data_IF_632620860919
#
_entry.id   IF_632620860919
#
_cell.length_a   1.000
_cell.length_b   1.000
_cell.length_c   1.000
_cell.angle_alpha   90.00
_cell.angle_beta   90.00
_cell.angle_gamma   90.00
#
_symmetry.space_group_name_H-M   'P 1'
#
loop_
_entity.id
_entity.type
_entity.pdbx_description
1 polymer ?
#
# COMPACT_ATOMS: atom_id res chain seq x y z
N UNK A 1 54.69 5.80 63.27
CA UNK A 1 55.06 5.43 62.29
C UNK A 1 54.06 4.55 61.93
N UNK A 2 52.63 4.62 61.95
CA UNK A 2 52.00 3.77 60.88
C UNK A 2 50.72 4.31 60.42
N UNK A 3 50.45 5.67 60.37
CA UNK A 3 49.81 6.34 59.60
C UNK A 3 50.65 6.88 58.19
N UNK A 4 51.35 7.04 57.80
CA UNK A 4 52.26 7.47 56.76
C UNK A 4 52.74 5.97 56.39
N UNK A 5 52.99 5.05 56.55
CA UNK A 5 52.79 3.63 55.96
C UNK A 5 51.12 3.48 55.38
N UNK A 6 50.59 3.44 56.08
CA UNK A 6 48.89 3.02 55.27
C UNK A 6 48.52 4.23 54.32
N UNK A 7 49.30 5.14 54.34
CA UNK A 7 48.68 6.66 53.43
C UNK A 7 49.10 6.40 52.29
N UNK A 8 50.60 5.74 51.99
CA UNK A 8 51.82 5.63 51.24
C UNK A 8 50.20 4.21 50.10
N UNK A 9 50.53 3.22 51.17
CA UNK A 9 49.52 2.05 50.49
C UNK A 9 48.83 1.87 50.15
N UNK A 10 47.91 2.42 51.00
CA UNK A 10 46.97 3.24 49.82
C UNK A 10 46.67 3.74 48.49
N UNK A 11 47.55 4.78 48.48
CA UNK A 11 47.50 5.44 47.11
C UNK A 11 48.43 4.67 46.37
N UNK A 12 49.13 3.92 46.63
CA UNK A 12 49.80 2.62 45.56
C UNK A 12 48.52 1.87 45.28
N UNK A 13 47.48 1.39 45.98
CA UNK A 13 46.61 0.28 45.77
C UNK A 13 45.54 0.94 44.71
N UNK A 14 45.64 2.55 45.28
CA UNK A 14 44.34 3.12 44.37
C UNK A 14 45.25 3.45 42.88
N UNK A 15 46.24 4.06 42.58
CA UNK A 15 46.74 4.18 41.51
C UNK A 15 46.77 2.78 40.57
N UNK A 16 47.43 1.75 41.17
CA UNK A 16 47.11 0.47 40.80
C UNK A 16 45.94 -0.24 39.96
N UNK A 17 45.12 0.39 41.01
CA UNK A 17 43.52 -0.05 40.85
C UNK A 17 43.45 0.57 39.45
N UNK A 18 43.66 2.11 39.45
CA UNK A 18 42.93 3.20 38.49
C UNK A 18 43.82 2.95 37.02
N UNK A 19 44.56 2.13 36.94
CA UNK A 19 45.69 1.22 35.75
C UNK A 19 44.90 0.63 35.04
N UNK A 20 44.59 -0.82 36.52
CA UNK A 20 43.67 -2.00 35.29
C UNK A 20 42.37 -1.38 35.05
N UNK A 21 41.67 -0.64 35.48
CA UNK A 21 40.81 0.08 34.82
C UNK A 21 40.67 0.80 33.68
N UNK A 22 41.74 1.51 33.45
CA UNK A 22 41.45 2.21 32.21
C UNK A 22 42.12 1.26 31.09
N UNK A 23 43.07 0.83 31.55
CA UNK A 23 43.75 -0.61 30.48
C UNK A 23 42.31 -1.72 29.90
N UNK A 24 41.58 -1.91 31.07
CA UNK A 24 40.36 -2.51 30.87
C UNK A 24 39.35 -2.04 29.99
N UNK A 25 38.85 -1.11 30.09
CA UNK A 25 38.46 0.47 29.37
C UNK A 25 38.99 0.08 27.69
N UNK A 26 40.53 0.36 27.64
CA UNK A 26 41.24 0.91 26.64
C UNK A 26 40.88 -0.37 25.53
N UNK A 27 41.38 -2.03 26.36
CA UNK A 27 40.67 -3.28 26.03
C UNK A 27 39.33 -3.27 25.31
N UNK A 28 38.31 -2.86 26.20
CA UNK A 28 36.94 -2.96 25.98
C UNK A 28 36.62 -1.96 24.16
N UNK A 29 37.55 -0.67 24.17
CA UNK A 29 37.13 0.28 23.36
C UNK A 29 37.49 -0.47 21.70
N UNK A 30 38.82 -0.95 21.89
CA UNK A 30 39.62 -1.27 20.58
C UNK A 30 39.04 -2.77 20.36
N UNK A 31 38.19 -3.44 21.37
CA UNK A 31 37.51 -4.58 20.70
C UNK A 31 36.38 -4.74 20.17
N UNK A 32 35.72 -3.22 20.82
CA UNK A 32 34.00 -2.50 19.80
C UNK A 32 34.78 -2.54 18.89
N UNK A 33 35.86 -1.04 18.60
CA UNK A 33 36.36 -0.99 17.21
C UNK A 33 36.69 -1.75 16.26
N UNK A 34 37.00 -3.02 16.78
CA UNK A 34 37.71 -4.24 15.48
C UNK A 34 36.49 -5.27 15.20
N UNK A 35 35.13 -4.92 16.15
CA UNK A 35 34.38 -5.95 15.81
C UNK A 35 33.02 -4.82 15.23
N UNK A 36 33.13 -3.46 15.31
CA UNK A 36 32.68 -2.40 13.77
C UNK A 36 33.37 -2.60 12.99
N UNK A 37 34.27 -2.95 12.59
CA UNK A 37 35.16 -2.82 11.11
C UNK A 37 34.60 -4.46 10.78
N UNK A 38 34.66 -5.35 11.36
CA UNK A 38 34.34 -6.84 11.20
C UNK A 38 32.92 -7.03 10.23
N UNK A 39 32.27 -6.08 11.06
CA UNK A 39 30.33 -5.95 11.19
C UNK A 39 30.32 -5.04 9.80
N UNK A 40 30.92 -4.30 9.49
CA UNK A 40 31.40 -2.69 8.44
C UNK A 40 31.48 -3.97 7.41
N UNK A 41 32.80 -4.68 7.19
CA UNK A 41 32.76 -5.81 6.17
C UNK A 41 32.26 -6.28 5.82
N UNK A 42 31.45 -7.45 6.51
CA UNK A 42 30.30 -8.12 6.32
C UNK A 42 29.19 -7.93 6.16
N UNK A 43 28.68 -6.68 6.16
CA UNK A 43 27.55 -5.77 5.84
C UNK A 43 27.57 -5.49 4.21
N UNK A 44 28.63 -5.05 3.62
CA UNK A 44 29.02 -4.72 2.75
C UNK A 44 28.13 -5.43 1.40
N UNK A 45 26.64 -5.05 1.07
CA UNK A 45 25.89 -5.80 0.33
C UNK A 45 26.73 -5.96 -1.18
N UNK A 46 27.63 -5.29 -1.53
CA UNK A 46 28.19 -4.77 -2.79
C UNK A 46 29.64 -5.81 -2.87
N UNK A 47 29.67 -6.52 -1.50
CA UNK A 47 30.46 -7.66 -2.03
C UNK A 47 30.26 -9.37 -2.14
N UNK A 48 28.39 -8.47 -1.99
CA UNK A 48 27.76 -10.53 -2.44
C UNK A 48 27.00 -10.78 -3.38
N UNK A 49 26.78 -9.23 -3.95
CA UNK A 49 25.69 -8.93 -5.11
C UNK A 49 26.84 -9.64 -6.56
N UNK A 50 28.01 -8.64 -6.77
CA UNK A 50 29.15 -8.70 -7.84
C UNK A 50 29.27 -10.37 -8.26
N UNK A 51 29.65 -11.31 -7.83
CA UNK A 51 29.84 -12.67 -8.06
C UNK A 51 28.31 -12.75 -8.60
N UNK A 52 26.97 -13.18 -7.40
CA UNK A 52 26.26 -13.45 -8.60
C UNK A 52 25.93 -13.27 -9.65
N UNK A 53 25.90 -11.28 -9.96
CA UNK A 53 25.96 -10.65 -11.91
C UNK A 53 26.63 -11.24 -12.36
N UNK A 54 27.98 -11.49 -12.25
CA UNK A 54 29.02 -12.51 -13.11
C UNK A 54 28.73 -13.81 -13.41
N UNK A 55 28.07 -14.20 -12.60
CA UNK A 55 27.80 -15.46 -12.51
C UNK A 55 26.90 -16.11 -13.79
N UNK A 56 25.72 -15.07 -13.51
CA UNK A 56 24.50 -14.55 -14.21
C UNK A 56 24.94 -14.29 -15.47
N UNK A 57 25.81 -13.52 -15.50
CA UNK A 57 26.18 -13.00 -17.25
C UNK A 57 26.66 -14.24 -17.81
N UNK A 58 27.65 -14.99 -16.97
CA UNK A 58 28.80 -15.71 -18.18
C UNK A 58 27.48 -17.16 -18.35
N UNK A 59 27.02 -17.28 -17.66
CA UNK A 59 25.85 -18.50 -17.55
C UNK A 59 24.73 -17.81 -18.68
N UNK A 60 24.77 -16.74 -19.03
CA UNK A 60 23.36 -16.25 -19.88
C UNK A 60 24.57 -16.52 -21.41
N UNK A 61 25.48 -15.80 -21.44
CA UNK A 61 26.70 -16.29 -22.40
C UNK A 61 26.95 -17.57 -22.77
N UNK A 62 26.93 -18.59 -22.39
CA UNK A 62 26.94 -19.48 -22.39
C UNK A 62 25.78 -20.08 -23.02
N UNK A 63 25.27 -19.87 -22.48
CA UNK A 63 23.44 -20.16 -23.18
C UNK A 63 22.99 -19.78 -24.46
N UNK A 64 23.32 -17.92 -25.02
CA UNK A 64 23.10 -17.55 -26.17
C UNK A 64 24.29 -18.15 -27.16
N UNK A 65 25.73 -18.16 -26.71
CA UNK A 65 26.78 -18.52 -27.27
C UNK A 65 27.34 -17.10 -28.19
N UNK A 66 27.62 -15.63 -26.98
CA UNK A 66 28.00 -14.81 -27.23
C UNK A 66 28.95 -14.68 -26.03
N UNK A 67 30.42 -14.08 -26.11
CA UNK A 67 31.11 -13.71 -25.83
C UNK A 67 30.88 -12.62 -24.72
N UNK A 68 29.61 -11.66 -24.61
CA UNK A 68 29.73 -10.97 -23.39
C UNK A 68 28.19 -10.52 -23.43
N UNK A 69 27.64 -10.23 -22.36
CA UNK A 69 26.61 -9.99 -21.90
C UNK A 69 25.94 -8.43 -21.95
N UNK A 70 24.88 -8.97 -22.72
CA UNK A 70 23.76 -7.93 -23.40
C UNK A 70 22.49 -7.93 -23.08
N UNK A 71 22.27 -6.67 -22.28
CA UNK A 71 20.91 -6.46 -21.81
C UNK A 71 19.75 -7.15 -22.77
N UNK A 72 19.06 -8.26 -22.67
CA UNK A 72 17.84 -8.85 -23.60
C UNK A 72 18.35 -10.36 -24.55
N UNK A 73 19.59 -10.31 -24.42
CA UNK A 73 19.84 -11.54 -24.68
C UNK A 73 19.05 -12.29 -24.61
N UNK A 74 19.27 -12.91 -23.29
CA UNK A 74 18.09 -14.27 -22.92
C UNK A 74 16.82 -14.12 -23.17
N UNK A 75 16.15 -12.59 -23.31
CA UNK A 75 14.87 -12.46 -23.72
C UNK A 75 14.42 -13.04 -25.32
N UNK A 76 15.51 -12.27 -26.11
CA UNK A 76 16.23 -12.90 -27.85
C UNK A 76 15.91 -13.92 -27.49
N UNK A 77 16.80 -15.16 -27.21
CA UNK A 77 17.59 -16.37 -27.06
C UNK A 77 16.42 -17.53 -27.01
N UNK A 78 15.36 -16.73 -25.95
CA UNK A 78 13.56 -17.72 -25.68
C UNK A 78 12.93 -17.34 -26.45
N UNK A 79 12.34 -16.36 -27.05
CA UNK A 79 11.80 -15.75 -27.98
C UNK A 79 11.75 -16.84 -29.38
N UNK A 80 13.51 -16.80 -29.79
CA UNK A 80 13.98 -17.75 -31.06
C UNK A 80 13.58 -19.14 -30.63
N UNK A 81 13.77 -19.44 -29.65
CA UNK A 81 13.60 -21.06 -29.41
C UNK A 81 12.43 -21.59 -29.22
N UNK A 82 11.48 -20.41 -28.64
CA UNK A 82 9.60 -20.67 -28.93
C UNK A 82 9.19 -20.42 -30.46
N UNK A 83 9.36 -19.53 -31.36
CA UNK A 83 9.17 -19.49 -32.17
C UNK A 83 9.86 -20.25 -33.76
N UNK A 84 10.94 -21.37 -33.23
CA UNK A 84 11.16 -22.58 -33.89
C UNK A 84 10.88 -23.61 -33.50
N UNK A 85 10.20 -23.84 -32.25
CA UNK A 85 9.56 -25.02 -31.63
C UNK A 85 8.38 -24.95 -31.97
N UNK A 86 7.82 -23.74 -32.14
CA UNK A 86 6.21 -23.49 -32.75
C UNK A 86 6.63 -23.83 -34.10
N UNK A 87 7.03 -23.41 -35.17
CA UNK A 87 7.56 -23.42 -36.27
C UNK A 87 7.77 -25.16 -36.79
N UNK A 88 8.79 -25.70 -35.70
CA UNK A 88 8.63 -27.19 -36.14
C UNK A 88 7.60 -28.16 -35.41
N UNK A 89 6.25 -27.67 -35.07
CA UNK A 89 4.98 -27.98 -34.54
C UNK A 89 3.86 -27.77 -35.71
N UNK A 90 4.40 -26.61 -35.90
CA UNK A 90 3.40 -26.49 -37.44
C UNK A 90 3.56 -26.40 -38.55
N UNK A 91 4.58 -27.82 -39.02
CA UNK A 91 5.16 -28.64 -40.58
C UNK A 91 4.18 -30.13 -40.26
N UNK A 92 3.37 -30.28 -39.18
CA UNK A 92 2.33 -31.06 -39.40
C UNK A 92 1.30 -30.50 -40.06
N UNK A 93 0.56 -29.96 -40.96
CA UNK A 93 -0.15 -29.01 -41.44
C UNK A 93 -2.03 -29.01 -41.70
N UNK A 94 -1.95 -30.25 -40.52
CA UNK A 94 -3.60 -30.34 -40.68
C UNK A 94 -4.24 -30.29 -39.92
N UNK A 95 -3.15 -30.00 -38.21
CA UNK A 95 -3.70 -29.77 -36.80
C UNK A 95 -3.68 -28.56 -36.33
N UNK A 96 -2.75 -27.25 -37.00
CA UNK A 96 -2.95 -25.86 -36.77
C UNK A 96 -4.19 -25.26 -36.53
N UNK A 97 -5.18 -25.19 -37.71
CA UNK A 97 -6.36 -24.53 -37.62
C UNK A 97 -6.99 -24.82 -36.30
N UNK A 98 -7.32 -26.56 -36.54
CA UNK A 98 -8.16 -26.88 -35.24
C UNK A 98 -7.62 -26.27 -33.60
N UNK A 99 -6.40 -26.60 -33.32
CA UNK A 99 -5.40 -26.20 -32.45
C UNK A 99 -5.23 -24.47 -31.63
N UNK A 100 -4.67 -23.83 -32.96
CA UNK A 100 -5.66 -22.25 -33.28
C UNK A 100 -6.91 -21.59 -32.40
N UNK A 101 -7.27 -22.64 -33.41
CA UNK A 101 -9.14 -21.86 -32.89
C UNK A 101 -9.41 -22.98 -31.29
N UNK A 102 -8.74 -24.04 -30.69
CA UNK A 102 -8.49 -24.70 -29.65
C UNK A 102 -8.24 -24.08 -28.40
N UNK A 103 -7.10 -23.32 -28.83
CA UNK A 103 -6.28 -22.61 -28.60
C UNK A 103 -7.07 -20.98 -28.02
N UNK A 104 -7.55 -20.30 -29.19
CA UNK A 104 -8.56 -19.50 -28.61
C UNK A 104 -9.34 -19.57 -28.23
N UNK A 105 -10.65 -20.43 -28.18
CA UNK A 105 -11.78 -20.98 -27.63
C UNK A 105 -11.04 -21.28 -26.04
N UNK A 106 -10.06 -21.64 -25.48
CA UNK A 106 -9.98 -22.29 -24.62
C UNK A 106 -8.95 -21.00 -23.48
N UNK A 107 -8.06 -20.27 -24.34
CA UNK A 107 -7.71 -19.42 -23.51
C UNK A 107 -8.43 -17.91 -23.38
N UNK A 108 -10.07 -17.84 -23.97
CA UNK A 108 -10.48 -17.08 -24.03
C UNK A 108 -11.70 -17.36 -22.78
N UNK A 109 -12.07 -19.17 -22.90
CA UNK A 109 -12.70 -19.55 -21.74
C UNK A 109 -12.25 -19.58 -20.48
N UNK A 110 -11.00 -19.61 -20.29
CA UNK A 110 -10.21 -19.97 -19.11
C UNK A 110 -9.93 -18.48 -18.63
N UNK A 111 -9.64 -17.32 -19.96
CA UNK A 111 -10.11 -15.92 -18.57
C UNK A 111 -11.25 -15.46 -18.52
N UNK A 112 -12.36 -15.77 -19.35
CA UNK A 112 -13.87 -15.71 -18.18
C UNK A 112 -14.00 -16.09 -17.30
N UNK A 113 -13.50 -17.76 -17.21
CA UNK A 113 -13.85 -18.36 -15.82
C UNK A 113 -12.60 -17.83 -14.92
N UNK A 114 -11.80 -17.56 -15.09
CA UNK A 114 -10.28 -16.93 -14.22
C UNK A 114 -11.29 -15.38 -13.30
N UNK A 115 -11.04 -14.29 -14.46
CA UNK A 115 -12.32 -13.46 -14.12
C UNK A 115 -13.38 -13.83 -13.29
N UNK A 116 -14.41 -14.17 -13.16
CA UNK A 116 -15.49 -14.83 -12.54
C UNK A 116 -15.26 -15.37 -11.44
N UNK A 117 -14.18 -15.87 -11.30
CA UNK A 117 -13.92 -16.52 -10.05
C UNK A 117 -12.87 -15.63 -9.12
N UNK A 118 -11.74 -14.78 -9.71
CA UNK A 118 -11.46 -13.25 -8.67
C UNK A 118 -12.35 -12.38 -8.29
N UNK A 119 -13.44 -12.40 -9.52
CA UNK A 119 -14.26 -11.56 -8.61
C UNK A 119 -15.39 -11.83 -7.65
N UNK A 120 -15.62 -13.58 -7.94
CA UNK A 120 -16.27 -13.48 -6.77
C UNK A 120 -15.60 -13.70 -5.48
N UNK A 121 -13.72 -14.19 -5.88
CA UNK A 121 -13.11 -14.51 -4.46
C UNK A 121 -12.95 -13.14 -3.94
N UNK A 122 -13.14 -12.20 -4.44
CA UNK A 122 -12.31 -10.82 -4.00
C UNK A 122 -13.74 -9.89 -3.32
N UNK A 123 -14.46 -9.61 -4.40
CA UNK A 123 -15.94 -9.05 -4.10
C UNK A 123 -17.18 -9.73 -3.50
N UNK A 124 -17.03 -10.98 -3.88
CA UNK A 124 -18.29 -11.85 -3.38
C UNK A 124 -19.04 -11.90 -4.55
N UNK A 125 -19.12 -11.28 -5.72
CA UNK A 125 -20.02 -11.13 -7.32
C UNK A 125 -19.36 -11.71 -8.41
N UNK A 126 -19.65 -12.97 -8.33
CA UNK A 126 -19.03 -13.37 -10.15
C UNK A 126 -19.18 -12.37 -11.20
N UNK A 127 -20.74 -12.04 -10.96
CA UNK A 127 -20.76 -11.01 -12.18
C UNK A 127 -20.78 -9.43 -11.83
N UNK A 128 -19.37 -8.85 -10.90
CA UNK A 128 -19.26 -7.61 -10.57
C UNK A 128 -19.41 -7.30 -11.85
N UNK A 129 -19.39 -5.61 -11.50
CA UNK A 129 -19.18 -4.44 -12.87
C UNK A 129 -19.06 -3.29 -11.90
N UNK A 130 -17.63 -3.10 -12.59
CA UNK A 130 -16.54 -1.90 -12.55
C UNK A 130 -17.86 -0.55 -11.92
N UNK A 131 -18.23 -0.27 -10.63
CA UNK A 131 -19.48 0.89 -10.49
C UNK A 131 -20.12 0.41 -9.61
N UNK A 132 -20.59 -1.16 -9.54
CA UNK A 132 -21.82 -1.74 -9.08
C UNK A 132 -22.04 -1.13 -7.90
N UNK A 133 -20.95 -1.14 -7.41
CA UNK A 133 -20.33 -0.78 -5.84
C UNK A 133 -20.95 0.96 -5.78
N UNK A 134 -20.38 1.88 -6.65
CA UNK A 134 -21.08 2.95 -6.40
C UNK A 134 -22.66 2.84 -6.74
N UNK A 135 -22.99 2.69 -7.77
CA UNK A 135 -24.27 1.87 -7.90
C UNK A 135 -25.47 1.80 -6.54
N UNK A 136 -24.88 0.95 -6.07
CA UNK A 136 -25.60 0.28 -4.72
C UNK A 136 -25.55 0.99 -4.13
N UNK A 137 -24.44 2.35 -3.41
CA UNK A 137 -24.16 3.04 -2.60
C UNK A 137 -25.57 4.08 -2.61
N UNK A 138 -25.53 4.49 -4.15
CA UNK A 138 -26.63 5.95 -4.47
C UNK A 138 -28.08 5.03 -4.45
N UNK A 139 -28.21 3.63 -4.78
CA UNK A 139 -29.45 2.86 -4.68
C UNK A 139 -29.89 2.74 -3.22
N UNK A 140 -28.85 2.76 -2.44
CA UNK A 140 -29.53 2.64 -0.73
C UNK A 140 -29.58 3.66 -0.16
N UNK A 141 -28.99 5.30 -0.50
CA UNK A 141 -29.48 6.21 -0.18
C UNK A 141 -30.33 6.54 -0.71
N UNK A 142 -30.86 6.61 -1.65
CA UNK A 142 -32.15 6.90 -2.65
C UNK A 142 -33.56 6.37 -2.34
N UNK A 143 -33.12 4.98 -1.62
CA UNK A 143 -33.91 3.82 -0.79
C UNK A 143 -34.34 4.34 0.80
N UNK A 144 -33.58 5.11 1.31
CA UNK A 144 -33.40 5.07 2.30
C UNK A 144 -33.87 6.47 2.55
N UNK A 145 -34.31 7.42 1.62
CA UNK A 145 -34.34 9.23 1.56
C UNK A 145 -35.85 8.87 0.89
N UNK A 146 -36.42 8.23 0.27
CA UNK A 146 -37.49 8.27 -0.79
C UNK A 146 -38.53 7.19 -0.59
N UNK A 147 -37.81 6.37 -0.20
CA UNK A 147 -38.86 4.82 0.44
C UNK A 147 -38.98 3.71 -1.43
N UNK A 148 -38.62 4.66 -2.58
CA UNK A 148 -38.88 3.79 -4.03
C UNK A 148 -37.39 2.52 -3.88
N UNK A 149 -37.59 1.64 -4.28
CA UNK A 149 -36.71 0.49 -4.68
C UNK A 149 -35.96 0.74 -6.05
N UNK A 150 -35.84 2.06 -6.95
CA UNK A 150 -35.25 2.06 -8.21
C UNK A 150 -34.98 3.45 -8.03
N UNK A 151 -33.50 4.19 -8.11
CA UNK A 151 -33.27 5.78 -8.74
C UNK A 151 -33.68 6.08 -10.36
N UNK A 152 -35.09 6.93 -10.01
CA UNK A 152 -34.89 7.61 -11.31
C UNK A 152 -33.85 9.13 -11.67
N UNK A 153 -33.58 9.37 -12.63
CA UNK A 153 -33.20 11.20 -12.60
C UNK A 153 -34.17 11.90 -12.64
N UNK A 154 -33.44 12.43 -11.73
CA UNK A 154 -34.59 13.55 -10.78
C UNK A 154 -35.42 13.53 -9.99
N UNK A 155 -34.76 12.40 -9.21
CA UNK A 155 -35.52 12.29 -7.79
C UNK A 155 -34.78 13.05 -6.69
N UNK A 156 -33.40 13.19 -6.74
CA UNK A 156 -32.81 14.26 -5.76
C UNK A 156 -32.85 15.33 -5.83
N UNK A 157 -33.58 16.03 -7.31
CA UNK A 157 -34.11 17.35 -7.54
C UNK A 157 -35.36 17.37 -6.96
N UNK A 158 -35.88 17.31 -6.82
CA UNK A 158 -37.96 16.80 -6.11
C UNK A 158 -37.36 16.42 -4.75
N UNK A 159 -36.63 16.08 -4.33
CA UNK A 159 -36.24 16.11 -2.58
C UNK A 159 -36.18 17.31 -2.44
N UNK A 160 -34.74 18.11 -2.96
CA UNK A 160 -34.41 19.29 -2.80
C UNK A 160 -35.25 20.80 -2.47
N UNK A 161 -36.35 20.09 -3.51
CA UNK A 161 -37.44 21.25 -3.88
C UNK A 161 -38.36 21.23 -2.83
N UNK A 162 -38.75 19.77 -2.14
CA UNK A 162 -39.37 19.68 -1.03
C UNK A 162 -38.73 20.26 0.56
N UNK A 163 -37.92 20.22 0.41
CA UNK A 163 -37.03 20.71 1.60
C UNK A 163 -36.58 21.74 1.51
N UNK A 164 -36.16 23.02 0.77
CA UNK A 164 -36.46 23.99 0.41
C UNK A 164 -37.97 24.84 1.06
N UNK A 165 -38.92 24.34 0.30
CA UNK A 165 -40.37 24.66 0.22
C UNK A 165 -40.80 24.51 2.19
N UNK A 166 -40.14 23.18 2.39
CA UNK A 166 -40.35 23.41 4.20
C UNK A 166 -39.66 24.27 4.95
N UNK A 167 -38.49 24.67 4.84
CA UNK A 167 -37.72 25.24 5.62
C UNK A 167 -38.03 27.27 5.32
N UNK A 168 -38.90 27.27 4.16
CA UNK A 168 -39.38 29.03 3.85
C UNK A 168 -40.72 28.60 4.76
N UNK A 169 -41.26 27.54 5.04
CA UNK A 169 -42.52 27.13 5.58
C UNK A 169 -42.02 27.68 7.28
N UNK A 170 -41.12 27.35 7.61
CA UNK A 170 -40.37 27.34 8.78
C UNK A 170 -40.11 28.50 9.17
N UNK A 171 -39.03 29.33 8.52
CA UNK A 171 -38.54 30.96 8.56
C UNK A 171 -39.96 31.57 8.62
N UNK A 172 -41.08 31.45 7.72
CA UNK A 172 -42.52 32.37 7.91
C UNK A 172 -43.24 32.26 9.74
N UNK A 173 -43.04 31.03 9.74
CA UNK A 173 -43.65 30.93 11.25
C UNK A 173 -43.12 31.29 12.85
N UNK A 174 -41.15 31.38 12.26
CA UNK A 174 -40.32 32.14 13.21
C UNK A 174 -40.67 33.21 13.48
N UNK A 175 -40.78 33.86 12.40
CA UNK A 175 -41.03 35.25 12.20
C UNK A 175 -42.15 35.90 12.29
N UNK A 176 -43.14 35.04 12.52
CA UNK A 176 -45.07 35.20 13.39
C UNK A 176 -44.82 34.91 14.64
N UNK A 177 -44.17 33.95 15.40
CA UNK A 177 -43.81 34.08 16.87
C UNK A 177 -42.58 35.24 17.52
N UNK A 178 -41.70 35.97 16.79
CA UNK A 178 -41.05 36.81 17.17
C UNK A 178 -41.99 38.06 17.44
N UNK A 179 -42.86 38.46 16.40
CA UNK A 179 -43.68 39.80 16.39
C UNK A 179 -44.74 39.36 17.74
N UNK A 180 -45.07 38.60 17.88
CA UNK A 180 -46.29 38.26 19.05
C UNK A 180 -45.71 38.84 20.21
N UNK A 181 -44.03 38.16 20.86
CA UNK A 181 -43.24 38.66 22.00
C UNK A 181 -43.00 40.01 22.50
N UNK A 182 -43.75 40.51 21.42
CA UNK A 182 -43.24 42.16 21.47
C UNK A 182 -44.43 43.34 21.87
N UNK A 183 -45.08 42.33 22.31
CA UNK A 183 -46.75 43.26 22.53
C UNK A 183 -47.40 43.12 24.01
N UNK A 184 -46.41 42.40 24.88
CA UNK A 184 -46.99 41.86 26.18
C UNK A 184 -45.74 42.93 27.16
N UNK A 185 -44.76 43.70 26.43
CA UNK A 185 -43.74 44.10 27.56
C UNK A 185 -44.11 45.63 28.16
N UNK A 186 -44.70 46.65 27.99
CA UNK A 186 -45.14 47.41 28.58
C UNK A 186 -46.32 48.41 28.40
N UNK A 187 -47.02 48.27 30.01
CA UNK A 187 -47.89 48.92 30.72
C UNK A 187 -47.73 48.98 32.57
N UNK A 188 -47.40 50.20 32.86
CA UNK A 188 -47.25 50.84 34.34
C UNK A 188 -46.15 50.65 34.90
N UNK A 189 -45.78 52.12 35.12
CA UNK A 189 -45.78 53.09 36.30
C UNK A 189 -45.05 53.95 36.24
N UNK A 190 -45.92 55.12 35.60
CA UNK A 190 -45.71 56.42 36.18
C UNK A 190 -46.86 56.84 36.68
N UNK A 191 -46.63 57.09 37.99
CA UNK A 191 -47.74 58.17 39.01
C UNK A 191 -47.05 59.43 39.19
N UNK A 192 -47.83 60.88 38.97
CA UNK A 192 -47.54 62.19 39.99
C UNK A 192 -47.18 62.11 41.20
N UNK A 193 -46.41 62.70 41.65
CA UNK A 193 -46.21 63.55 43.20
C UNK A 193 -45.26 64.69 42.71
#
# INVERSE_FOLDING_TARGET
MTVSWFNEHFLRQFYETQNKVNMAIGATTAASATARDILYESTNEENLLRPIDTTIKDQINALTGNDDYQFGDLSKYVDLKIKRQVNNLRIGTDMNLALDIFEAVVSSALAVELDRRLKKLILGDENYVLGDATKKAIVDAVKSSTGKDSYSFGDLTKILEELKNGREKLEQYMSTVENEGDKSGRSRNDKPL
#
